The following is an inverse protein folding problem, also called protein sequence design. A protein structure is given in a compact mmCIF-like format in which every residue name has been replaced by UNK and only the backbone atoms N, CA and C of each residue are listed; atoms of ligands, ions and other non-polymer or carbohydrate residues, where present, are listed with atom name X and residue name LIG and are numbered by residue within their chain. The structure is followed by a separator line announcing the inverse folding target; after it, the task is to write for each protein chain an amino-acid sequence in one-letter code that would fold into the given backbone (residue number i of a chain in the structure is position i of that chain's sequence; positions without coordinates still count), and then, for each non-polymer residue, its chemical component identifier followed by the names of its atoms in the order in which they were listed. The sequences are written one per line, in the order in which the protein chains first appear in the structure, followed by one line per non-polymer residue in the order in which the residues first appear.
data_IF_872821412286
#
_entry.id   IF_872821412286
#
_cell.length_a   1.000
_cell.length_b   1.000
_cell.length_c   1.000
_cell.angle_alpha   90.00
_cell.angle_beta   90.00
_cell.angle_gamma   90.00
#
_symmetry.space_group_name_H-M   'P 1'
#
loop_
_entity.id
_entity.type
_entity.pdbx_description
1 polymer ?
#
# COMPACT_ATOMS: atom_id res chain seq x y z
N UNK A 1 17.15 2.16 13.14
CA UNK A 1 16.80 2.18 11.29
C UNK A 1 18.29 2.27 10.64
N UNK A 2 19.17 3.35 11.04
CA UNK A 2 20.36 3.36 10.19
C UNK A 2 21.13 1.87 10.16
N UNK A 3 21.56 1.48 11.50
CA UNK A 3 22.14 -0.27 11.50
C UNK A 3 21.64 -1.33 10.60
N UNK A 4 19.97 -0.87 10.20
CA UNK A 4 19.30 -1.68 9.37
C UNK A 4 19.36 -1.53 7.86
N UNK A 5 19.59 -0.73 7.76
CA UNK A 5 19.39 0.39 6.38
C UNK A 5 21.07 -0.28 5.78
N UNK A 6 22.13 -0.56 7.02
CA UNK A 6 23.45 -0.49 6.53
C UNK A 6 23.94 -2.18 6.19
N UNK A 7 22.82 -2.80 6.22
CA UNK A 7 22.71 -4.70 6.06
C UNK A 7 22.20 -4.50 4.41
N UNK A 8 21.55 -3.90 3.80
CA UNK A 8 20.83 -3.86 2.65
C UNK A 8 21.65 -3.07 1.51
N UNK A 9 21.72 -3.58 0.63
CA UNK A 9 22.23 -2.65 -0.38
C UNK A 9 21.65 -1.41 -1.07
N UNK A 10 22.20 0.00 -0.95
CA UNK A 10 21.33 1.03 -1.00
C UNK A 10 22.25 2.15 -2.00
N UNK A 11 22.25 3.03 -2.42
CA UNK A 11 22.73 3.75 -3.37
C UNK A 11 22.80 5.08 -3.06
N UNK A 12 21.59 5.85 -2.32
CA UNK A 12 20.97 7.04 -2.19
C UNK A 12 19.87 6.63 -0.55
N UNK A 13 20.65 7.63 0.67
CA UNK A 13 19.38 7.42 1.58
C UNK A 13 18.76 9.19 1.46
N UNK A 14 17.79 9.14 1.36
CA UNK A 14 17.32 10.82 1.80
C UNK A 14 16.16 10.71 3.08
N UNK A 15 16.64 12.32 3.53
CA UNK A 15 16.05 12.03 5.16
C UNK A 15 16.21 13.58 5.53
N UNK A 16 14.93 13.94 6.16
CA UNK A 16 15.09 15.18 7.00
C UNK A 16 15.69 15.20 8.12
N UNK A 17 17.39 15.56 7.54
CA UNK A 17 18.28 15.31 8.71
C UNK A 17 18.48 13.98 9.23
N UNK A 18 20.31 14.26 9.41
CA UNK A 18 20.14 12.84 9.91
C UNK A 18 21.62 12.80 11.45
N UNK A 19 20.92 12.13 12.49
CA UNK A 19 21.55 11.98 13.50
C UNK A 19 23.63 12.38 13.53
N UNK A 20 24.18 12.07 14.67
CA UNK A 20 25.04 12.17 14.44
C UNK A 20 25.45 10.51 14.53
N UNK A 21 25.07 9.69 15.39
CA UNK A 21 24.99 8.40 15.26
C UNK A 21 24.79 7.46 14.00
N UNK A 22 23.96 7.97 13.34
CA UNK A 22 23.20 7.54 12.01
C UNK A 22 24.25 7.94 10.75
N UNK A 23 24.83 9.36 11.09
CA UNK A 23 25.64 9.07 10.12
C UNK A 23 27.22 8.36 10.35
N UNK A 24 27.49 7.75 11.45
CA UNK A 24 29.03 7.36 12.11
C UNK A 24 28.32 6.06 11.02
N UNK A 25 27.54 5.67 11.35
CA UNK A 25 26.84 3.83 10.58
C UNK A 25 26.86 4.15 9.30
N UNK A 26 26.15 5.13 8.97
CA UNK A 26 26.00 4.86 7.70
C UNK A 26 27.09 5.35 6.33
N UNK A 27 27.86 6.24 6.58
CA UNK A 27 29.36 6.65 6.57
C UNK A 27 30.13 5.19 6.09
N UNK A 28 30.13 4.46 6.83
CA UNK A 28 30.86 3.47 6.64
C UNK A 28 31.12 2.84 5.33
N UNK A 29 29.72 2.62 4.29
CA UNK A 29 29.50 2.65 2.87
C UNK A 29 29.82 3.54 2.12
N UNK A 30 31.15 3.47 1.63
CA UNK A 30 31.59 4.40 0.66
C UNK A 30 31.11 5.06 -0.40
N UNK A 31 30.21 4.07 -1.10
CA UNK A 31 29.58 4.32 -2.08
C UNK A 31 27.70 4.96 -2.14
N UNK A 32 27.25 5.23 -0.97
CA UNK A 32 25.92 5.49 -0.47
C UNK A 32 26.08 7.16 -0.50
N UNK A 33 25.08 7.52 -1.06
CA UNK A 33 24.80 9.32 -0.86
C UNK A 33 23.55 9.25 0.07
N UNK A 34 23.97 10.41 0.77
CA UNK A 34 23.30 10.57 2.10
C UNK A 34 22.76 12.11 1.96
N UNK A 35 21.48 12.63 1.38
CA UNK A 35 21.04 13.56 1.39
C UNK A 35 19.93 14.19 2.18
N UNK A 36 20.76 15.33 2.64
CA UNK A 36 19.75 16.00 3.85
C UNK A 36 18.87 17.17 3.10
N UNK A 37 17.56 16.96 3.92
CA UNK A 37 16.21 17.31 2.86
C UNK A 37 15.49 18.39 3.65
N UNK A 38 16.34 18.39 5.02
CA UNK A 38 15.90 19.38 6.06
C UNK A 38 15.26 20.99 5.43
N UNK A 39 15.54 21.32 4.36
CA UNK A 39 15.40 22.64 3.86
C UNK A 39 15.05 22.36 2.53
N UNK A 40 14.62 21.10 2.20
CA UNK A 40 13.70 20.94 1.02
C UNK A 40 12.29 20.75 0.69
N UNK A 41 12.09 22.36 0.51
CA UNK A 41 10.55 22.70 -0.02
C UNK A 41 9.84 21.83 -1.08
N UNK A 42 9.71 20.36 -1.55
CA UNK A 42 9.28 20.46 -3.14
C UNK A 42 7.79 20.85 -2.64
N UNK A 43 7.18 21.92 -3.18
CA UNK A 43 5.90 22.11 -3.31
C UNK A 43 5.25 22.09 -5.19
N UNK A 44 5.71 20.84 -5.48
CA UNK A 44 4.91 20.96 -6.88
C UNK A 44 3.50 20.26 -6.46
N UNK A 45 2.54 21.31 -6.83
CA UNK A 45 1.12 21.21 -6.69
C UNK A 45 0.33 20.56 -8.02
N UNK A 46 1.44 20.07 -8.99
CA UNK A 46 0.84 19.23 -10.31
C UNK A 46 2.07 18.41 -11.12
N UNK A 47 1.34 17.45 -11.19
CA UNK A 47 2.45 16.74 -12.01
C UNK A 47 1.98 16.33 -13.57
N UNK A 48 2.85 16.19 -14.19
CA UNK A 48 3.27 16.33 -15.61
C UNK A 48 3.97 15.14 -16.18
N UNK A 49 3.23 14.35 -17.40
CA UNK A 49 4.06 13.37 -18.29
C UNK A 49 3.94 13.46 -19.89
N UNK A 50 4.95 13.56 -20.16
CA UNK A 50 4.75 13.20 -21.76
C UNK A 50 4.39 12.17 -22.48
N UNK A 51 3.01 12.03 -23.46
CA UNK A 51 3.08 10.51 -23.82
C UNK A 51 2.92 10.97 -25.49
N UNK A 52 3.71 10.28 -26.21
CA UNK A 52 3.80 10.87 -27.32
C UNK A 52 4.13 12.62 -27.67
N UNK A 53 2.93 12.76 -28.55
CA UNK A 53 2.85 14.13 -29.11
C UNK A 53 2.20 15.31 -28.00
N UNK A 54 1.98 14.50 -26.45
CA UNK A 54 1.02 14.81 -25.75
C UNK A 54 1.57 15.10 -24.52
N UNK A 55 0.82 15.94 -23.44
CA UNK A 55 0.82 16.20 -22.25
C UNK A 55 0.14 15.80 -21.31
N UNK A 56 0.08 14.61 -20.55
CA UNK A 56 -0.73 14.63 -19.19
C UNK A 56 -0.43 15.56 -18.47
N UNK A 57 -1.25 16.44 -17.65
CA UNK A 57 -1.50 17.38 -16.66
C UNK A 57 -2.41 17.16 -15.70
N UNK A 58 -2.22 16.90 -14.42
CA UNK A 58 -2.28 16.76 -13.20
C UNK A 58 -2.60 17.49 -11.72
N UNK A 59 -3.33 17.13 -11.10
CA UNK A 59 -2.85 17.74 -9.79
C UNK A 59 -2.03 16.95 -8.70
N UNK A 60 -1.25 17.33 -8.19
CA UNK A 60 -0.97 16.05 -7.38
C UNK A 60 -1.58 15.41 -6.20
N UNK A 61 -1.47 14.30 -5.87
CA UNK A 61 -2.51 13.64 -4.66
C UNK A 61 -2.08 14.10 -3.45
N UNK A 62 -2.11 14.92 -2.62
CA UNK A 62 -1.35 14.89 -1.07
C UNK A 62 -1.91 14.15 -0.34
N UNK A 63 -3.18 13.87 -0.56
CA UNK A 63 -4.23 13.63 0.24
C UNK A 63 -3.54 12.22 1.35
N UNK A 64 -3.47 12.49 2.58
CA UNK A 64 -3.29 11.45 3.72
C UNK A 64 -4.39 10.82 4.39
N UNK A 65 -4.70 9.65 3.72
CA UNK A 65 -5.90 8.97 4.38
C UNK A 65 -5.71 8.65 5.84
N UNK A 66 -7.00 8.92 6.61
CA UNK A 66 -7.03 8.57 7.72
C UNK A 66 -8.83 8.16 8.33
N UNK A 67 -8.67 7.65 9.43
CA UNK A 67 -10.09 6.60 9.58
C UNK A 67 -11.22 7.88 9.19
N UNK A 68 -11.22 8.77 8.96
CA UNK A 68 -12.23 9.69 8.67
C UNK A 68 -12.81 9.55 7.44
N UNK A 69 -11.59 8.78 6.44
CA UNK A 69 -11.92 8.65 4.88
C UNK A 69 -12.68 6.96 4.75
N UNK A 70 -12.63 6.48 5.87
CA UNK A 70 -13.56 5.53 5.97
C UNK A 70 -14.31 4.52 6.12
N UNK A 71 -15.18 3.90 5.35
CA UNK A 71 -16.51 3.69 5.58
C UNK A 71 -16.69 1.71 5.42
N UNK A 72 -16.67 1.41 6.52
CA UNK A 72 -16.99 -0.29 6.82
C UNK A 72 -18.10 -0.53 6.60
N UNK A 73 -18.08 -1.11 5.45
CA UNK A 73 -19.66 -1.89 4.69
C UNK A 73 -19.89 -2.99 4.94
N UNK A 74 -18.73 -3.82 5.35
CA UNK A 74 -19.21 -5.10 5.68
C UNK A 74 -20.06 -5.33 7.39
N UNK A 75 -20.47 -6.01 7.62
CA UNK A 75 -21.48 -6.61 8.88
C UNK A 75 -20.30 -6.37 9.65
N UNK A 76 -19.04 -7.67 9.69
CA UNK A 76 -18.07 -7.64 10.61
C UNK A 76 -17.06 -6.45 10.53
N UNK A 77 -16.43 -5.87 11.67
CA UNK A 77 -16.19 -4.74 11.59
C UNK A 77 -14.23 -4.85 12.47
N UNK A 78 -13.55 -3.94 11.89
CA UNK A 78 -11.98 -3.83 12.51
C UNK A 78 -12.03 -3.82 13.28
N UNK A 79 -10.54 -4.72 13.60
CA UNK A 79 -10.60 -4.27 15.47
C UNK A 79 -9.64 -3.13 15.12
N UNK A 80 -8.77 -2.64 16.15
CA UNK A 80 -7.75 -1.02 16.15
C UNK A 80 -6.90 -1.73 15.54
N UNK A 81 -5.80 -2.87 15.82
CA UNK A 81 -5.02 -3.40 14.63
C UNK A 81 -5.32 -3.43 13.29
N UNK A 82 -6.42 -4.09 12.86
CA UNK A 82 -6.34 -4.57 11.70
C UNK A 82 -7.12 -2.95 10.57
N UNK A 83 -7.39 -1.80 11.64
CA UNK A 83 -8.23 -0.30 10.95
C UNK A 83 -6.44 0.53 10.81
N UNK A 84 -5.44 0.20 11.74
CA UNK A 84 -4.38 0.81 11.71
C UNK A 84 -3.71 0.27 10.46
N UNK A 85 -3.37 -1.24 10.56
CA UNK A 85 -3.23 -1.76 9.00
C UNK A 85 -3.66 -1.68 7.69
N UNK A 86 -5.24 -1.52 7.56
CA UNK A 86 -5.73 -0.97 6.47
C UNK A 86 -5.48 0.73 6.52
N UNK A 87 -5.51 1.72 7.45
CA UNK A 87 -4.43 2.79 7.02
C UNK A 87 -3.59 3.12 6.18
N UNK A 88 -2.41 2.10 7.09
CA UNK A 88 -0.82 1.96 6.39
C UNK A 88 -1.06 1.47 5.06
N UNK A 89 -1.52 0.36 4.93
CA UNK A 89 -1.53 -0.54 3.69
C UNK A 89 -2.07 0.32 2.12
N UNK A 90 -3.02 1.41 2.45
CA UNK A 90 -4.08 2.37 1.55
C UNK A 90 -3.21 3.64 1.26
N UNK A 91 -2.35 4.05 2.42
CA UNK A 91 -1.29 5.29 2.50
C UNK A 91 -0.35 4.47 1.37
N UNK A 92 0.21 3.54 1.37
CA UNK A 92 1.59 2.65 1.06
C UNK A 92 0.94 2.53 -0.39
N UNK A 93 -0.47 1.91 -0.49
CA UNK A 93 -1.29 1.88 -2.26
C UNK A 93 -1.04 2.92 -3.22
N UNK A 94 -1.16 4.14 -2.71
CA UNK A 94 -0.89 5.16 -3.30
C UNK A 94 0.17 5.34 -4.32
N UNK A 95 1.51 5.32 -3.47
CA UNK A 95 2.72 5.18 -4.33
C UNK A 95 3.10 3.94 -5.00
N UNK A 96 2.15 2.79 -5.13
CA UNK A 96 2.62 1.57 -6.00
C UNK A 96 1.54 1.66 -7.70
N UNK A 97 2.08 1.72 -8.42
CA UNK A 97 1.81 1.29 -9.99
C UNK A 97 0.52 0.43 -10.06
N UNK A 98 -0.41 1.17 -10.74
CA UNK A 98 -1.86 0.28 -10.96
C UNK A 98 -1.83 -0.75 -11.97
N UNK A 99 -2.26 -1.82 -11.97
CA UNK A 99 -3.36 -1.97 -10.68
C UNK A 99 -2.46 -2.24 -9.81
N UNK A 100 -2.89 -1.67 -8.60
CA UNK A 100 -1.77 -2.26 -7.42
C UNK A 100 -2.84 -2.84 -5.95
N UNK A 101 -1.87 -3.75 -5.44
CA UNK A 101 -2.66 -4.83 -4.00
C UNK A 101 -1.52 -4.44 -3.20
N UNK A 102 -2.01 -4.22 -1.94
CA UNK A 102 -0.89 -3.68 -0.98
C UNK A 102 -1.23 -5.08 0.13
N UNK A 103 -0.58 -6.21 0.48
CA UNK A 103 -0.51 -7.10 1.93
C UNK A 103 0.09 -5.90 3.21
N UNK A 104 -0.39 -5.88 3.93
CA UNK A 104 0.19 -5.44 5.18
C UNK A 104 -0.27 -6.53 6.36
N UNK A 105 0.80 -6.47 7.92
CA UNK A 105 0.56 -6.48 9.00
C UNK A 105 1.62 -6.34 9.33
N UNK A 106 1.29 -5.40 11.11
CA UNK A 106 2.51 -4.87 12.13
C UNK A 106 2.54 -3.42 11.46
N UNK A 107 1.75 -3.22 10.53
CA UNK A 107 2.32 -1.51 9.75
C UNK A 107 3.54 -1.91 8.77
N UNK A 108 3.66 -2.92 8.65
CA UNK A 108 4.37 -2.93 7.42
C UNK A 108 3.69 -3.84 5.90
N UNK A 109 4.63 -3.43 4.98
CA UNK A 109 4.37 -4.09 3.65
C UNK A 109 4.77 -5.57 3.75
N UNK A 110 3.95 -6.73 3.42
CA UNK A 110 4.03 -8.50 3.49
C UNK A 110 4.14 -8.21 2.33
N UNK A 111 3.32 -8.18 1.59
CA UNK A 111 3.29 -8.37 -0.28
C UNK A 111 2.96 -7.27 -1.08
N UNK A 112 3.74 -7.11 -2.21
CA UNK A 112 3.31 -6.15 -3.17
C UNK A 112 3.18 -6.70 -4.70
N UNK A 113 1.39 -6.34 -5.36
CA UNK A 113 1.26 -6.79 -6.49
C UNK A 113 1.09 -5.21 -6.85
N UNK A 114 1.68 -4.99 -8.25
CA UNK A 114 1.58 -3.84 -8.87
C UNK A 114 2.27 -3.81 -10.43
N UNK A 115 1.72 -2.66 -11.60
CA UNK A 115 1.73 -2.90 -12.67
C UNK A 115 1.03 -3.71 -13.37
N UNK A 116 0.16 -4.68 -12.97
CA UNK A 116 -0.64 -5.57 -13.62
C UNK A 116 -1.15 -5.31 -14.89
N UNK A 117 -1.62 -5.48 -15.85
CA UNK A 117 -2.99 -5.25 -16.52
C UNK A 117 -4.51 -5.80 -15.74
N UNK A 118 -3.97 -6.56 -15.03
CA UNK A 118 -5.34 -7.93 -14.57
C UNK A 118 -5.31 -7.60 -12.88
N UNK A 119 -5.97 -6.77 -12.52
CA UNK A 119 -6.29 -6.57 -11.25
C UNK A 119 -5.84 -8.10 -9.84
N UNK A 120 -6.17 -9.65 -10.47
CA UNK A 120 -6.39 -10.40 -10.05
C UNK A 120 -5.08 -10.93 -9.89
N UNK A 121 -3.90 -10.75 -11.11
CA UNK A 121 -2.71 -11.10 -10.96
C UNK A 121 -1.88 -9.89 -10.22
N UNK A 122 -2.50 -8.44 -9.42
CA UNK A 122 -1.71 -8.35 -8.49
C UNK A 122 -1.92 -9.17 -7.82
N UNK A 123 -3.11 -9.34 -7.31
CA UNK A 123 -3.31 -10.22 -5.80
C UNK A 123 -2.51 -11.56 -5.85
N UNK A 124 -2.14 -12.54 -6.86
CA UNK A 124 -1.35 -13.44 -6.84
C UNK A 124 -0.24 -13.00 -6.82
N UNK A 125 0.14 -12.16 -7.70
CA UNK A 125 1.80 -11.80 -7.29
C UNK A 125 1.99 -10.70 -5.50
N UNK A 126 1.32 -10.43 -5.04
CA UNK A 126 1.11 -9.94 -3.58
C UNK A 126 1.10 -10.96 -2.54
N UNK A 127 0.41 -12.13 -3.10
CA UNK A 127 -0.26 -13.27 -2.11
C UNK A 127 1.44 -14.14 -2.13
N UNK A 128 1.84 -14.51 -3.63
CA UNK A 128 3.45 -15.07 -3.73
C UNK A 128 4.36 -14.69 -2.80
N UNK A 129 4.42 -13.17 -2.91
CA UNK A 129 5.21 -12.34 -2.18
C UNK A 129 5.05 -12.59 -0.87
N UNK A 130 3.66 -12.76 -0.33
CA UNK A 130 3.83 -12.89 1.46
C UNK A 130 4.46 -14.39 1.74
N UNK A 131 3.60 -15.09 0.86
CA UNK A 131 4.17 -16.62 1.15
C UNK A 131 5.44 -17.13 1.18
N UNK A 132 6.66 -16.25 0.62
CA UNK A 132 7.97 -16.29 0.72
C UNK A 132 8.26 -15.68 2.06
N UNK A 133 7.75 -14.36 2.66
CA UNK A 133 8.93 -14.13 3.81
C UNK A 133 8.06 -14.26 4.83
N UNK A 134 6.55 -14.61 4.86
CA UNK A 134 6.09 -14.64 5.93
C UNK A 134 5.14 -15.96 6.24
N UNK A 135 5.88 -16.66 7.71
CA UNK A 135 5.98 -17.87 7.93
C UNK A 135 4.12 -17.48 8.71
N UNK A 136 4.31 -16.95 9.42
CA UNK A 136 2.76 -16.99 10.43
C UNK A 136 1.66 -15.52 10.07
N UNK A 137 0.95 -15.77 9.27
CA UNK A 137 -0.43 -14.79 8.47
C UNK A 137 -1.33 -14.66 9.96
N UNK A 138 -0.81 -13.45 10.93
CA UNK A 138 -1.81 -12.56 11.45
C UNK A 138 -1.95 -11.58 11.53
N UNK A 139 -3.44 -11.22 11.46
CA UNK A 139 -4.26 -10.13 11.07
C UNK A 139 -3.49 -9.24 9.69
N UNK A 140 -3.48 -9.71 8.94
CA UNK A 140 -3.53 -9.34 7.48
C UNK A 140 -4.29 -8.91 6.54
N UNK A 141 -4.24 -7.38 6.10
CA UNK A 141 -4.84 -6.97 5.50
C UNK A 141 -4.75 -6.72 4.29
N UNK A 142 -5.84 -6.69 2.95
CA UNK A 142 -4.93 -5.75 1.61
C UNK A 142 -5.79 -4.93 1.33
N UNK A 143 -4.91 -3.77 0.42
CA UNK A 143 -5.45 -2.73 0.13
C UNK A 143 -5.31 -2.77 -1.81
N UNK A 144 -6.66 -1.81 -1.96
CA UNK A 144 -6.53 -1.77 -3.71
C UNK A 144 -6.49 -0.01 -3.97
N UNK A 145 -5.61 -0.10 -4.92
CA UNK A 145 -6.02 1.45 -5.74
C UNK A 145 -7.22 1.59 -6.32
N UNK A 146 -7.69 0.64 -6.48
CA UNK A 146 -8.94 0.91 -7.19
C UNK A 146 -10.13 -0.27 -6.72
N UNK A 147 -11.38 -0.15 -7.32
CA UNK A 147 -13.06 -1.23 -6.81
C UNK A 147 -12.06 -2.63 -7.35
N UNK A 148 -12.72 -3.57 -6.86
CA UNK A 148 -13.08 -4.58 -7.44
C UNK A 148 -14.24 -5.13 -8.51
N UNK A 149 -13.49 -5.38 -9.35
CA UNK A 149 -14.66 -5.39 -10.81
C UNK A 149 -15.56 -6.65 -10.53
N UNK A 150 -14.81 -7.79 -9.88
CA UNK A 150 -15.61 -9.00 -9.54
C UNK A 150 -15.27 -9.26 -8.21
N UNK A 151 -15.73 -10.70 -8.08
CA UNK A 151 -14.99 -11.49 -6.45
C UNK A 151 -14.19 -12.20 -6.47
N UNK A 152 -13.36 -12.50 -7.93
CA UNK A 152 -11.99 -13.56 -7.91
C UNK A 152 -11.10 -13.00 -6.63
N UNK A 153 -10.74 -11.56 -7.22
CA UNK A 153 -9.19 -10.89 -6.53
C UNK A 153 -9.56 -10.77 -4.90
N UNK A 154 -10.73 -10.89 -4.58
CA UNK A 154 -11.31 -10.42 -3.27
C UNK A 154 -11.08 -12.34 -2.60
N UNK A 155 -11.51 -12.95 -3.38
CA UNK A 155 -11.94 -14.76 -3.18
C UNK A 155 -10.19 -15.30 -3.11
N UNK A 156 -9.44 -14.48 -3.95
CA UNK A 156 -7.39 -15.23 -3.74
C UNK A 156 -6.91 -14.58 -2.79
N UNK A 157 -7.55 -13.47 -2.14
CA UNK A 157 -7.21 -12.57 -0.90
C UNK A 157 -7.56 -13.66 0.15
N UNK A 158 -8.97 -13.91 0.45
CA UNK A 158 -9.23 -14.47 1.49
C UNK A 158 -8.74 -15.86 1.58
N UNK A 159 -8.56 -16.32 0.81
CA UNK A 159 -8.14 -17.39 0.59
C UNK A 159 -6.71 -17.48 1.16
N UNK A 160 -5.76 -16.70 0.72
CA UNK A 160 -4.65 -16.74 1.29
C UNK A 160 -4.72 -16.19 2.88
N UNK A 161 -5.75 -15.89 3.57
CA UNK A 161 -5.41 -15.43 4.95
C UNK A 161 -5.77 -14.11 5.20
N UNK A 162 -6.40 -12.93 4.09
CA UNK A 162 -6.10 -11.90 4.23
C UNK A 162 -7.85 -11.74 5.30
N UNK A 163 -7.46 -11.02 5.86
CA UNK A 163 -9.13 -10.77 7.10
C UNK A 163 -10.02 -9.53 6.57
N UNK A 164 -9.38 -8.57 6.00
CA UNK A 164 -9.74 -7.31 6.07
C UNK A 164 -8.79 -6.81 4.57
N UNK A 165 -9.93 -6.22 3.98
CA UNK A 165 -9.66 -5.35 2.40
C UNK A 165 -10.39 -4.21 2.38
N UNK A 166 -9.35 -3.12 1.74
CA UNK A 166 -10.29 -2.09 1.47
C UNK A 166 -9.74 -1.26 0.14
N UNK A 167 -10.90 -0.88 -0.67
CA UNK A 167 -10.88 -0.59 -1.65
C UNK A 167 -11.64 0.90 -1.99
N UNK A 168 -11.40 1.69 -2.83
CA UNK A 168 -12.24 2.80 -3.36
C UNK A 168 -13.98 2.13 -3.82
N UNK A 169 -14.94 3.39 -3.56
CA UNK A 169 -16.58 2.79 -3.56
C UNK A 169 -16.42 3.12 -5.53
N UNK A 170 -17.96 2.51 -5.85
CA UNK A 170 -18.35 3.24 -6.75
C UNK A 170 -18.24 2.48 -8.16
N UNK A 171 -18.01 0.98 -7.19
CA UNK A 171 -18.45 -0.25 -8.62
C UNK A 171 -19.81 -0.39 -8.50
N UNK A 172 -20.37 -0.63 -10.17
CA UNK A 172 -21.87 -1.35 -10.38
C UNK A 172 -22.18 -2.53 -9.48
N UNK A 173 -20.83 -3.11 -9.11
CA UNK A 173 -20.92 -4.52 -8.18
C UNK A 173 -20.37 -4.75 -6.86
N UNK A 174 -20.63 -3.03 -6.35
CA UNK A 174 -20.68 -2.93 -4.97
C UNK A 174 -21.40 -3.99 -3.86
N UNK A 175 -22.39 -3.92 -4.49
CA UNK A 175 -23.35 -4.64 -4.06
C UNK A 175 -23.30 -6.37 -3.59
N UNK A 176 -22.36 -6.94 -4.85
CA UNK A 176 -21.98 -8.02 -4.86
C UNK A 176 -20.83 -7.96 -3.80
N UNK A 177 -20.21 -7.34 -4.25
CA UNK A 177 -18.85 -7.89 -3.05
C UNK A 177 -19.14 -7.70 -1.68
N UNK A 178 -19.89 -6.59 -1.42
CA UNK A 178 -20.61 -6.48 0.24
C UNK A 178 -21.12 -7.96 0.33
N UNK A 179 -22.03 -8.37 -0.26
CA UNK A 179 -23.06 -9.37 0.05
C UNK A 179 -21.58 -10.81 0.41
N UNK A 180 -20.90 -10.58 -0.69
CA UNK A 180 -19.25 -11.74 -1.14
C UNK A 180 -19.07 -11.49 0.53
N UNK A 181 -18.08 -10.36 0.66
CA UNK A 181 -17.90 -10.07 1.97
C UNK A 181 -18.34 -10.58 3.28
N UNK A 182 -19.76 -10.46 3.18
CA UNK A 182 -20.24 -10.77 4.22
C UNK A 182 -20.60 -12.02 4.87
N UNK A 183 -20.82 -12.93 3.50
CA UNK A 183 -21.08 -14.08 3.77
C UNK A 183 -19.84 -15.38 3.56
N UNK A 184 -18.56 -14.56 3.30
CA UNK A 184 -16.99 -14.99 3.66
C UNK A 184 -16.59 -14.37 5.35
N UNK A 185 -17.35 -13.76 6.00
CA UNK A 185 -17.28 -13.08 7.30
C UNK A 185 -15.68 -12.18 7.18
N UNK A 186 -15.75 -11.49 5.93
CA UNK A 186 -14.43 -10.55 5.51
C UNK A 186 -14.44 -9.00 5.86
N UNK A 187 -13.69 -8.35 6.88
CA UNK A 187 -14.25 -7.26 6.71
C UNK A 187 -14.04 -6.53 5.37
N UNK A 188 -14.97 -5.92 5.27
CA UNK A 188 -14.64 -4.93 3.97
C UNK A 188 -14.99 -3.15 4.15
N UNK A 189 -13.80 -2.45 3.72
CA UNK A 189 -14.08 -0.82 3.84
C UNK A 189 -13.92 -0.35 2.70
N UNK A 190 -14.34 0.78 2.56
CA UNK A 190 -14.34 1.35 0.94
C UNK A 190 -14.05 2.80 1.63
N UNK A 191 -13.06 3.05 1.01
CA UNK A 191 -12.69 4.81 1.02
C UNK A 191 -13.45 5.83 -0.14
N UNK A 192 -13.79 7.02 0.69
CA UNK A 192 -14.80 8.34 0.35
C UNK A 192 -13.60 8.99 -1.04
#
# INVERSE_FOLDING_TARGET
LAFELNKIFLEVIIANGFENNALKILKTKKNVRLIDSTNFLLNEDFKFSSIDNSILFQSEDRQAFSKSNFQVVSKKKPNKTQLDNLIFAFNVCRYVKSNAIVLASNQSTVGIGSGQPSRLDSCIIAIDKMNKFIKTKNEIVAASDAFFPFVDGIEKLIQSGVSAVIQPAGSIRDKEIIKFANATETILVFSK
#
